data_IF_747255762208
#
_entry.id   IF_747255762208
#
_cell.length_a   1.000
_cell.length_b   1.000
_cell.length_c   1.000
_cell.angle_alpha   90.00
_cell.angle_beta   90.00
_cell.angle_gamma   90.00
#
_symmetry.space_group_name_H-M   'P 1'
#
loop_
_entity.id
_entity.type
_entity.pdbx_description
1 polymer ?
#
# COMPACT_ATOMS: atom_id res chain seq x y z
N UNK A 1 -5.74 19.80 -0.22
CA UNK A 1 -5.08 18.80 -0.18
C UNK A 1 -3.97 18.79 -1.80
N UNK A 2 -2.57 18.13 -1.30
CA UNK A 2 -1.44 18.82 -2.15
C UNK A 2 -1.24 17.22 -2.98
N UNK A 3 -0.69 17.04 -3.94
CA UNK A 3 0.19 16.26 -5.07
C UNK A 3 1.24 15.83 -3.97
N UNK A 4 1.16 14.57 -3.68
CA UNK A 4 2.09 13.97 -2.79
C UNK A 4 3.39 14.14 -3.38
N UNK A 5 4.82 14.45 -2.70
CA UNK A 5 6.05 14.84 -3.10
C UNK A 5 6.48 13.28 -3.28
N UNK A 6 7.29 13.01 -4.16
CA UNK A 6 7.94 11.91 -4.95
C UNK A 6 8.02 10.39 -4.00
N UNK A 7 8.96 10.98 -2.90
CA UNK A 7 8.53 9.54 -1.88
C UNK A 7 7.46 8.94 -1.54
N UNK A 8 6.95 9.63 -1.02
CA UNK A 8 5.36 9.71 -0.63
C UNK A 8 4.39 8.90 -2.00
N UNK A 9 4.76 9.07 -2.88
CA UNK A 9 4.16 8.67 -3.77
C UNK A 9 4.39 7.25 -4.32
N UNK A 10 6.34 6.92 -4.07
CA UNK A 10 6.72 5.48 -4.37
C UNK A 10 6.17 5.02 -3.31
N UNK A 11 6.03 5.31 -1.98
CA UNK A 11 5.54 4.42 -0.67
C UNK A 11 4.51 3.96 -0.92
N UNK A 12 3.34 4.93 -1.47
CA UNK A 12 1.98 4.47 -1.56
C UNK A 12 1.85 3.37 -2.95
N UNK A 13 2.80 3.47 -3.97
CA UNK A 13 3.05 3.15 -5.30
C UNK A 13 3.17 1.50 -4.83
N UNK A 14 4.20 1.14 -4.21
CA UNK A 14 4.90 0.29 -3.50
C UNK A 14 3.59 -0.60 -2.65
N UNK A 15 2.90 0.21 -1.62
CA UNK A 15 1.86 -0.19 -1.27
C UNK A 15 0.84 -0.57 -2.21
N UNK A 16 0.43 0.04 -3.08
CA UNK A 16 -0.64 -0.62 -4.01
C UNK A 16 0.09 -1.40 -5.06
N UNK A 17 1.15 -2.18 -5.19
CA UNK A 17 1.16 -3.48 -5.45
C UNK A 17 1.34 -4.35 -4.62
N UNK A 18 1.97 -4.38 -3.46
CA UNK A 18 1.93 -5.22 -2.60
C UNK A 18 -0.07 -5.93 -2.44
N UNK A 19 -0.99 -4.83 -2.44
CA UNK A 19 -1.98 -5.46 -2.56
C UNK A 19 -2.21 -6.37 -3.70
N UNK A 20 -2.14 -5.53 -4.49
CA UNK A 20 -2.93 -6.21 -6.09
C UNK A 20 -1.89 -7.77 -5.57
N UNK A 21 -0.59 -7.70 -5.43
CA UNK A 21 0.04 -9.39 -5.21
C UNK A 21 -0.35 -9.84 -3.87
N UNK A 22 -0.92 -9.35 -3.03
CA UNK A 22 -1.77 -10.23 -2.18
C UNK A 22 -2.99 -10.44 -2.28
N UNK A 23 -3.58 -10.48 -3.57
CA UNK A 23 -5.37 -10.95 -4.17
C UNK A 23 -5.28 -12.05 -4.41
N UNK A 24 -4.33 -12.92 -5.12
CA UNK A 24 -4.38 -14.28 -4.84
C UNK A 24 -3.82 -15.16 -3.86
N UNK A 25 -3.03 -14.57 -2.99
CA UNK A 25 -1.91 -14.88 -1.92
C UNK A 25 -2.08 -14.19 -0.43
N UNK A 26 -1.66 -14.41 0.76
CA UNK A 26 -0.88 -13.75 1.66
C UNK A 26 0.40 -13.11 1.02
N UNK A 27 1.23 -12.30 1.42
CA UNK A 27 1.92 -11.76 1.19
C UNK A 27 3.29 -12.12 1.78
N UNK A 28 4.57 -12.23 1.21
CA UNK A 28 5.28 -13.00 2.32
C UNK A 28 6.28 -11.74 2.53
N UNK A 29 6.58 -11.44 3.78
CA UNK A 29 7.25 -10.81 4.55
C UNK A 29 8.05 -10.31 3.64
N UNK A 30 7.99 -8.85 3.40
CA UNK A 30 9.33 -7.96 2.21
C UNK A 30 9.69 -7.06 2.92
N UNK A 31 10.44 -6.48 3.45
CA UNK A 31 11.43 -5.57 3.98
C UNK A 31 11.15 -4.06 3.23
N UNK A 32 10.91 -3.68 2.09
CA UNK A 32 10.31 -2.51 1.14
C UNK A 32 9.18 -2.22 1.20
N UNK A 33 7.91 -2.88 1.54
CA UNK A 33 6.66 -3.35 2.39
C UNK A 33 6.97 -2.91 3.18
N UNK A 34 6.93 -3.36 4.16
CA UNK A 34 7.34 -2.48 6.09
C UNK A 34 7.97 -1.56 6.07
N UNK A 35 9.28 -0.65 4.83
CA UNK A 35 9.67 0.22 4.81
C UNK A 35 8.64 1.63 4.60
N UNK A 36 7.86 0.98 3.52
CA UNK A 36 6.89 1.71 2.91
C UNK A 36 5.63 2.35 3.68
N UNK A 37 5.71 1.30 4.70
CA UNK A 37 4.53 1.56 5.84
C UNK A 37 4.90 2.62 7.10
N UNK A 38 6.33 1.79 7.32
CA UNK A 38 7.13 3.04 8.68
C UNK A 38 7.49 4.71 8.12
N UNK A 39 7.52 4.54 6.64
CA UNK A 39 8.05 5.93 6.31
C UNK A 39 6.39 6.92 6.42
N UNK A 40 5.55 5.89 5.47
CA UNK A 40 4.49 6.75 5.65
C UNK A 40 3.84 7.19 7.13
N UNK A 41 3.85 6.53 8.25
CA UNK A 41 3.32 6.30 9.54
C UNK A 41 4.48 7.73 10.19
N UNK A 42 5.69 7.90 9.97
CA UNK A 42 6.93 8.66 9.74
C UNK A 42 6.30 10.30 9.76
N UNK A 43 5.87 10.50 8.25
CA UNK A 43 5.26 11.95 7.63
C UNK A 43 3.83 12.11 8.45
N UNK A 44 3.00 10.86 9.09
CA UNK A 44 1.63 10.68 9.45
C UNK A 44 1.94 12.15 10.80
N UNK A 45 0.33 12.81 10.75
CA UNK A 45 0.23 13.98 12.00
C UNK A 45 -0.26 12.95 12.98
N UNK A 46 -1.16 12.47 13.11
CA UNK A 46 -2.13 12.19 14.21
C UNK A 46 -1.07 10.95 14.50
N UNK A 47 -0.11 10.37 14.59
CA UNK A 47 1.32 9.56 14.82
C UNK A 47 0.31 8.28 15.36
N UNK A 48 -1.16 7.94 14.75
CA UNK A 48 -1.76 6.76 14.92
C UNK A 48 -0.94 5.40 13.92
N UNK A 49 -0.96 4.42 14.81
CA UNK A 49 -0.22 3.67 14.02
C UNK A 49 -1.08 1.90 13.77
N UNK A 50 -1.87 2.02 14.49
CA UNK A 50 -2.33 0.86 14.31
C UNK A 50 -3.34 0.49 12.73
N UNK A 51 -3.54 2.00 11.88
CA UNK A 51 -3.86 1.54 10.08
C UNK A 51 -2.83 1.14 9.46
N UNK A 52 -1.87 1.23 9.78
CA UNK A 52 -0.06 1.19 9.66
C UNK A 52 0.21 -0.37 9.58
N UNK A 53 -0.27 -1.02 10.87
CA UNK A 53 0.63 -2.14 11.47
C UNK A 53 -0.58 -3.12 11.33
N UNK A 54 -2.23 -2.35 11.25
CA UNK A 54 -3.31 -3.40 10.32
C UNK A 54 -3.42 -3.56 9.15
N UNK A 55 -2.45 -2.95 8.12
CA UNK A 55 -2.35 -2.97 6.66
C UNK A 55 -1.52 -4.45 6.51
N UNK A 56 -0.03 -4.32 7.24
CA UNK A 56 0.84 -5.03 7.19
C UNK A 56 0.30 -6.45 7.45
N UNK A 57 -0.02 -6.57 9.00
CA UNK A 57 -1.29 -7.99 9.10
C UNK A 57 -2.10 -8.69 8.15
N UNK A 58 -2.81 -7.48 7.75
CA UNK A 58 -4.12 -7.65 6.25
C UNK A 58 -3.07 -8.47 5.36
N UNK A 59 -2.61 -7.87 5.00
CA UNK A 59 -1.12 -8.19 3.58
C UNK A 59 -0.68 -9.99 4.21
N UNK A 60 -0.29 -9.71 5.10
CA UNK A 60 0.28 -10.77 5.39
C UNK A 60 -0.35 -12.18 5.86
N UNK A 61 -1.72 -12.03 5.59
CA UNK A 61 -3.25 -12.88 6.08
C UNK A 61 -3.06 -12.91 7.64
N UNK A 62 -2.40 -12.16 7.94
CA UNK A 62 -2.53 -12.68 9.87
C UNK A 62 -3.19 -11.31 10.28
N UNK A 63 -4.16 -11.65 9.53
CA UNK A 63 -5.98 -10.69 10.43
C UNK A 63 -7.02 -11.93 10.86
N UNK A 64 -8.18 -11.75 10.93
CA UNK A 64 -9.24 -11.88 11.37
C UNK A 64 -9.47 -13.36 10.35
N UNK A 65 -9.89 -14.49 10.63
CA UNK A 65 -9.70 -16.24 10.24
C UNK A 65 -10.90 -16.00 9.18
N UNK A 66 -11.91 -14.89 8.92
CA UNK A 66 -12.90 -14.56 8.17
C UNK A 66 -12.47 -13.71 7.02
N UNK A 67 -11.22 -13.27 6.94
CA UNK A 67 -11.54 -12.40 5.86
C UNK A 67 -10.76 -12.75 4.45
N UNK A 68 -10.10 -14.44 4.49
CA UNK A 68 -10.11 -14.59 2.80
C UNK A 68 -10.65 -14.23 2.35
N UNK A 69 -11.95 -14.18 1.77
CA UNK A 69 -12.99 -13.38 0.59
C UNK A 69 -12.89 -12.00 0.39
N UNK A 70 -12.55 -11.51 1.78
CA UNK A 70 -12.56 -9.49 2.11
C UNK A 70 -10.94 -8.87 2.47
N UNK A 71 -10.04 -9.93 2.22
CA UNK A 71 -8.76 -9.38 2.32
C UNK A 71 -8.48 -8.21 1.50
N UNK A 72 -8.75 -7.93 0.31
CA UNK A 72 -8.31 -7.03 -0.85
C UNK A 72 -9.39 -5.61 -0.56
N UNK A 73 -10.90 -5.94 0.23
CA UNK A 73 -11.44 -4.78 0.39
C UNK A 73 -11.01 -4.22 1.79
N UNK A 74 -10.82 -5.16 2.85
CA UNK A 74 -9.73 -4.48 3.81
C UNK A 74 -8.86 -4.01 3.47
N UNK A 75 -7.63 -4.27 3.01
CA UNK A 75 -6.50 -3.70 2.14
C UNK A 75 -7.27 -1.87 1.73
N UNK A 76 -8.11 -2.10 0.69
CA UNK A 76 -8.68 -0.89 0.15
C UNK A 76 -8.81 0.24 1.22
N UNK A 77 -10.01 -0.57 2.43
CA UNK A 77 -10.28 0.48 3.47
C UNK A 77 -8.76 1.15 4.29
N UNK A 78 -7.88 0.25 4.14
CA UNK A 78 -6.57 0.76 4.81
C UNK A 78 -5.73 1.50 4.06
N UNK A 79 -6.11 1.22 3.05
CA UNK A 79 -5.11 2.11 2.02
C UNK A 79 -5.32 3.53 1.64
N UNK A 80 -7.02 3.49 1.50
CA UNK A 80 -7.61 4.83 1.82
C UNK A 80 -7.63 5.75 2.50
N UNK A 81 -7.62 5.07 4.14
CA UNK A 81 -7.32 5.85 5.57
C UNK A 81 -5.63 6.31 5.47
N UNK A 82 -4.71 5.02 5.24
CA UNK A 82 -3.62 5.89 4.94
C UNK A 82 -3.09 7.16 3.67
N UNK A 83 -3.88 6.96 2.86
CA UNK A 83 -3.78 8.29 2.33
C UNK A 83 -4.51 9.41 2.36
N UNK A 84 -5.68 9.33 3.10
CA UNK A 84 -6.17 10.48 3.90
C UNK A 84 -5.07 11.12 5.60
N UNK A 85 -4.57 9.79 6.03
CA UNK A 85 -3.64 10.18 7.17
C UNK A 85 -2.50 10.97 6.56
N UNK A 86 -1.72 11.05 5.15
CA UNK A 86 -0.80 11.25 4.56
C UNK A 86 -1.10 12.77 3.83
N UNK A 87 -2.66 13.09 4.16
CA UNK A 87 -3.23 14.09 2.99
C UNK A 87 -3.08 14.04 1.68
N UNK A 88 -3.23 12.66 1.04
CA UNK A 88 -2.98 12.91 -0.47
C UNK A 88 -4.68 11.94 -0.89
N UNK A 89 -4.65 12.71 -2.09
CA UNK A 89 -6.35 12.52 -2.29
C UNK A 89 -6.05 11.83 -3.31
N UNK A 90 -7.07 10.78 -3.58
CA UNK A 90 -7.19 9.84 -4.48
C UNK A 90 -8.09 9.78 -5.23
N UNK A 91 -8.08 10.40 -6.09
CA UNK A 91 -8.73 10.84 -7.16
C UNK A 91 -8.44 9.97 -8.65
N UNK A 92 -9.01 10.11 -9.61
CA UNK A 92 -8.57 8.92 -10.70
C UNK A 92 -7.16 9.78 -11.56
N UNK A 93 -6.55 10.10 -11.73
CA UNK A 93 -5.22 10.59 -11.84
C UNK A 93 -4.39 9.96 -11.33
N UNK A 94 -4.13 9.97 -9.97
CA UNK A 94 -3.48 9.44 -8.86
C UNK A 94 -3.67 7.88 -9.16
N UNK A 95 -5.03 7.49 -9.28
CA UNK A 95 -5.39 5.77 -9.40
C UNK A 95 -4.51 5.32 -10.32
N UNK A 96 -4.61 6.22 -11.77
CA UNK A 96 -4.09 5.81 -12.63
C UNK A 96 -2.52 6.00 -12.80
N UNK A 97 -1.99 6.70 -12.16
CA UNK A 97 -0.37 6.79 -11.67
C UNK A 97 -0.10 5.42 -11.20
N UNK A 98 -0.79 4.99 -9.85
CA UNK A 98 -0.63 3.89 -9.32
C UNK A 98 -0.19 2.59 -10.52
N UNK A 99 -1.68 2.52 -10.87
CA UNK A 99 -1.53 1.30 -12.06
C UNK A 99 -0.05 1.63 -12.94
N UNK A 100 0.14 2.59 -13.35
CA UNK A 100 0.99 2.76 -13.98
C UNK A 100 2.58 2.43 -13.75
N UNK A 101 3.10 3.20 -12.24
CA UNK A 101 3.99 2.67 -11.71
C UNK A 101 3.87 1.31 -11.35
N UNK A 102 2.78 0.39 -11.26
CA UNK A 102 3.04 -1.04 -10.95
C UNK A 102 3.61 -1.92 -12.29
N UNK A 103 3.09 -1.72 -13.17
CA UNK A 103 3.52 -1.59 -14.54
C UNK A 103 4.58 -1.34 -14.66
N UNK A 104 5.27 -0.30 -14.74
CA UNK A 104 7.06 -0.27 -14.65
C UNK A 104 7.81 -0.66 -13.90
N UNK A 105 7.18 -1.36 -12.48
CA UNK A 105 7.75 -2.14 -11.46
C UNK A 105 7.88 -3.54 -11.99
N UNK A 106 6.93 -4.20 -12.43
CA UNK A 106 6.47 -5.81 -13.05
C UNK A 106 7.31 -5.51 -14.21
N UNK A 107 8.13 -4.62 -15.03
CA UNK A 107 9.02 -4.93 -16.49
C UNK A 107 9.97 -4.89 -16.06
N UNK A 108 10.42 -3.81 -14.84
CA UNK A 108 11.93 -3.57 -14.59
C UNK A 108 12.23 -5.51 -13.56
N UNK A 109 11.31 -5.59 -13.02
CA UNK A 109 11.35 -7.11 -12.47
C UNK A 109 11.89 -8.29 -13.40
N UNK A 110 11.02 -7.89 -14.55
CA UNK A 110 11.16 -9.24 -15.58
C UNK A 110 12.66 -9.45 -16.22
N UNK A 111 13.23 -7.44 -16.69
CA UNK A 111 14.19 -7.18 -17.36
C UNK A 111 15.48 -7.90 -16.15
N UNK A 112 15.44 -8.27 -15.38
CA UNK A 112 16.51 -8.59 -14.10
C UNK A 112 16.86 -10.20 -14.50
N UNK A 113 16.09 -10.93 -15.57
CA UNK A 113 15.75 -12.35 -15.03
C UNK A 113 16.69 -12.86 -16.27
#
# INVERSE_FOLDING_TARGET
MAEPGRTTFLALALLHDAIERSRSAPLKPEPGVRLALAYLWSITLSKDREPFDSMWRTLLGKGRPEAEPGRVTWCGTHFATICREVRVTQDMAFQAALVKARVEMTRAANDVR
#
